data_IF_967307122225
#
_entry.id   IF_967307122225
#
_cell.length_a   1.000
_cell.length_b   1.000
_cell.length_c   1.000
_cell.angle_alpha   90.00
_cell.angle_beta   90.00
_cell.angle_gamma   90.00
#
_symmetry.space_group_name_H-M   'P 1'
#
loop_
_entity.id
_entity.type
_entity.pdbx_description
1 polymer ?
#
# COMPACT_ATOMS: atom_id res chain seq x y z
N UNK A 1 20.63 -85.92 -38.84
CA UNK A 1 21.56 -85.53 -39.69
C UNK A 1 21.16 -83.86 -39.65
N UNK A 2 22.03 -83.11 -38.35
CA UNK A 2 22.80 -82.54 -38.99
C UNK A 2 23.02 -80.79 -39.55
N UNK A 3 23.42 -79.92 -38.94
CA UNK A 3 23.62 -78.35 -39.35
C UNK A 3 22.16 -77.26 -38.47
N UNK A 4 22.06 -76.59 -38.55
CA UNK A 4 23.27 -74.91 -38.54
C UNK A 4 22.96 -73.97 -37.66
N UNK A 5 23.56 -73.99 -36.69
CA UNK A 5 23.95 -72.28 -36.23
C UNK A 5 22.93 -71.56 -35.27
N UNK A 6 23.41 -70.19 -34.46
CA UNK A 6 22.45 -69.63 -33.29
C UNK A 6 22.31 -68.18 -34.43
N UNK A 7 21.30 -67.53 -33.80
CA UNK A 7 20.84 -66.08 -34.18
C UNK A 7 20.85 -65.63 -32.82
N UNK A 8 21.33 -64.99 -32.31
CA UNK A 8 21.76 -63.53 -31.47
C UNK A 8 21.01 -62.30 -32.11
N UNK A 9 19.95 -62.30 -31.56
CA UNK A 9 19.15 -61.25 -32.21
C UNK A 9 19.49 -60.01 -30.80
N UNK A 10 20.41 -58.93 -30.99
CA UNK A 10 20.44 -57.73 -29.94
C UNK A 10 19.84 -56.68 -29.86
N UNK A 11 18.50 -56.64 -28.76
CA UNK A 11 17.67 -55.66 -29.31
C UNK A 11 18.72 -54.49 -28.99
N UNK A 12 19.10 -53.71 -29.71
CA UNK A 12 19.31 -52.11 -29.65
C UNK A 12 18.67 -51.55 -29.49
N UNK A 13 18.48 -51.27 -27.66
CA UNK A 13 17.55 -49.95 -27.44
C UNK A 13 17.99 -48.86 -28.05
N UNK A 14 17.52 -47.95 -28.91
CA UNK A 14 17.67 -46.78 -29.66
C UNK A 14 16.97 -46.06 -28.34
N UNK A 15 17.96 -45.23 -27.29
CA UNK A 15 18.27 -44.29 -26.26
C UNK A 15 17.67 -43.00 -26.81
N UNK A 16 16.53 -42.66 -27.46
CA UNK A 16 16.33 -40.80 -28.26
C UNK A 16 17.15 -40.24 -26.97
N UNK A 17 18.57 -39.23 -27.55
CA UNK A 17 19.11 -38.39 -27.16
C UNK A 17 17.86 -37.52 -27.13
N UNK A 18 17.33 -37.12 -25.64
CA UNK A 18 16.66 -35.75 -25.59
C UNK A 18 17.58 -34.73 -25.23
N UNK A 19 17.82 -34.09 -26.51
CA UNK A 19 18.40 -32.96 -25.93
C UNK A 19 17.35 -31.92 -25.49
N UNK A 20 17.40 -31.73 -24.36
CA UNK A 20 17.03 -30.77 -23.37
C UNK A 20 17.49 -29.44 -23.60
N UNK A 21 16.74 -29.53 -24.95
CA UNK A 21 16.66 -27.43 -25.28
C UNK A 21 16.34 -26.91 -23.94
N UNK A 22 16.82 -25.79 -23.32
CA UNK A 22 16.98 -25.33 -22.24
C UNK A 22 15.47 -24.55 -22.43
N UNK A 23 14.24 -24.70 -21.64
CA UNK A 23 13.18 -24.43 -21.32
C UNK A 23 13.35 -22.56 -21.85
N UNK A 24 12.68 -22.07 -22.95
CA UNK A 24 12.96 -21.01 -22.69
C UNK A 24 12.78 -20.16 -21.56
N UNK A 25 13.99 -19.26 -21.18
CA UNK A 25 14.10 -18.49 -19.70
C UNK A 25 12.86 -17.91 -19.81
N UNK A 26 11.81 -18.14 -18.56
CA UNK A 26 10.65 -17.56 -18.43
C UNK A 26 11.27 -16.29 -18.27
N UNK A 27 10.93 -14.99 -19.63
CA UNK A 27 10.89 -13.91 -19.33
C UNK A 27 9.86 -13.10 -17.90
N UNK A 28 10.89 -12.60 -17.36
CA UNK A 28 10.32 -12.49 -15.50
C UNK A 28 8.86 -11.62 -15.56
N UNK A 29 7.94 -12.21 -15.41
CA UNK A 29 6.46 -12.63 -15.47
C UNK A 29 5.28 -11.34 -15.07
N UNK A 30 4.88 -10.59 -16.12
CA UNK A 30 3.81 -9.48 -16.17
C UNK A 30 2.78 -10.26 -14.72
N UNK A 31 2.85 -9.47 -13.38
CA UNK A 31 2.04 -9.88 -12.63
C UNK A 31 0.71 -8.60 -12.70
N UNK A 32 -0.02 -9.44 -12.61
CA UNK A 32 -1.74 -9.51 -12.99
C UNK A 32 -2.22 -8.44 -11.63
N UNK A 33 -2.79 -7.33 -11.76
CA UNK A 33 -3.47 -6.39 -10.91
C UNK A 33 -4.36 -7.44 -9.77
N UNK A 34 -4.84 -7.95 -10.12
CA UNK A 34 -5.85 -9.14 -9.57
C UNK A 34 -5.45 -10.15 -8.39
N UNK A 35 -4.21 -10.69 -8.89
CA UNK A 35 -3.03 -11.55 -8.43
C UNK A 35 -2.61 -10.67 -7.09
N UNK A 36 -2.03 -9.17 -7.17
CA UNK A 36 -1.91 -8.75 -6.01
C UNK A 36 -3.22 -8.30 -5.19
N UNK A 37 -3.86 -7.90 -5.70
CA UNK A 37 -5.68 -7.94 -4.47
C UNK A 37 -5.97 -9.67 -4.26
N UNK A 38 -5.70 -10.61 -4.88
CA UNK A 38 -5.87 -11.36 -4.11
C UNK A 38 -4.67 -11.78 -2.78
N UNK A 39 -3.11 -11.56 -3.42
CA UNK A 39 -2.31 -12.11 -2.57
C UNK A 39 -2.38 -11.04 -0.84
N UNK A 40 -3.11 -9.30 -1.38
CA UNK A 40 -3.29 -8.73 -0.17
C UNK A 40 -4.35 -9.40 0.88
N UNK A 41 -5.46 -9.87 0.24
CA UNK A 41 -6.82 -10.75 0.64
C UNK A 41 -6.59 -12.24 1.42
N UNK A 42 -4.88 -12.54 0.84
CA UNK A 42 -4.95 -14.00 1.71
C UNK A 42 -4.34 -14.17 2.89
N UNK A 43 -3.82 -12.62 3.39
CA UNK A 43 -2.98 -12.26 4.43
C UNK A 43 -4.11 -13.05 5.83
N UNK A 44 -4.75 -13.96 6.32
CA UNK A 44 -5.39 -13.83 7.45
C UNK A 44 -6.15 -12.29 7.86
N UNK A 45 -5.64 -12.08 8.77
CA UNK A 45 -5.94 -10.91 9.79
C UNK A 45 -4.48 -9.44 9.22
N UNK A 46 -4.43 -8.81 8.50
CA UNK A 46 -3.32 -7.73 7.94
C UNK A 46 -4.18 -6.91 7.74
N UNK A 47 -3.56 -5.62 7.41
CA UNK A 47 -4.17 -4.35 6.73
C UNK A 47 -4.25 -4.91 5.79
N UNK A 48 -3.82 -5.45 4.86
CA UNK A 48 -3.70 -5.77 2.87
C UNK A 48 -5.16 -6.61 2.99
N UNK A 49 -5.91 -7.39 4.20
CA UNK A 49 -7.25 -7.80 4.12
C UNK A 49 -8.31 -6.79 4.48
N UNK A 50 -8.18 -6.28 5.34
CA UNK A 50 -9.06 -4.64 5.13
C UNK A 50 -8.94 -3.94 4.38
N UNK A 51 -7.82 -3.56 4.02
CA UNK A 51 -8.12 -2.88 2.66
C UNK A 51 -9.04 -3.12 1.69
N UNK A 52 -8.73 -4.67 0.97
CA UNK A 52 -9.14 -5.23 0.06
C UNK A 52 -10.80 -5.15 0.46
N UNK A 53 -11.17 -5.36 1.73
CA UNK A 53 -12.75 -5.44 1.73
C UNK A 53 -13.11 -4.54 1.58
N UNK A 54 -12.65 -3.35 2.48
CA UNK A 54 -13.23 -1.87 2.24
C UNK A 54 -13.43 -1.34 0.91
N UNK A 55 -12.22 -1.76 -0.26
CA UNK A 55 -12.40 -1.75 -1.70
C UNK A 55 -13.47 -2.58 -2.49
N UNK A 56 -14.03 -3.89 -2.49
CA UNK A 56 -14.65 -4.55 -2.79
C UNK A 56 -15.83 -4.08 -2.59
N UNK A 57 -16.04 -3.79 -0.69
CA UNK A 57 -17.17 -3.16 -0.34
C UNK A 57 -17.75 -1.58 -0.83
N UNK A 58 -16.99 -1.09 -1.68
CA UNK A 58 -17.15 0.10 -2.31
C UNK A 58 -17.18 0.05 -3.72
N UNK A 59 -17.45 -1.48 -4.72
CA UNK A 59 -16.83 -1.84 -5.84
C UNK A 59 -15.91 -1.05 -6.39
N UNK A 60 -14.76 -0.73 -5.80
CA UNK A 60 -13.34 -0.12 -6.01
C UNK A 60 -12.87 -0.49 -7.49
N UNK A 61 -12.31 0.05 -8.41
CA UNK A 61 -11.67 -0.67 -9.43
C UNK A 61 -10.07 0.18 -9.38
N UNK A 62 -8.93 -1.34 -9.41
CA UNK A 62 -7.48 -1.13 -9.42
C UNK A 62 -7.32 -1.35 -11.05
N UNK A 63 -6.40 -0.72 -11.23
CA UNK A 63 -6.30 -0.34 -12.97
C UNK A 63 -4.51 0.42 -13.40
N UNK A 64 -3.94 0.12 -13.97
CA UNK A 64 -2.64 0.28 -14.73
C UNK A 64 -3.58 1.66 -15.59
N UNK A 65 -2.26 2.51 -16.03
CA UNK A 65 -2.87 4.00 -16.29
C UNK A 65 -1.74 4.05 -17.24
N UNK A 66 -1.55 4.73 -18.41
CA UNK A 66 -0.50 4.98 -19.37
C UNK A 66 -0.28 6.48 -19.10
N UNK A 67 -1.21 7.21 -18.83
CA UNK A 67 -1.22 8.20 -18.97
C UNK A 67 -1.19 9.33 -17.42
N UNK A 68 -0.55 8.09 -16.55
CA UNK A 68 -0.26 8.35 -15.04
C UNK A 68 1.09 8.53 -14.80
N UNK A 69 1.79 9.91 -14.82
CA UNK A 69 3.46 10.43 -14.39
C UNK A 69 3.87 9.98 -13.04
N UNK A 70 2.96 10.00 -11.83
CA UNK A 70 3.14 9.51 -11.08
C UNK A 70 3.72 7.47 -10.43
N UNK A 71 3.80 7.05 -9.75
CA UNK A 71 3.80 5.64 -9.56
C UNK A 71 2.22 5.55 -8.99
N UNK A 72 1.55 6.14 -8.51
CA UNK A 72 0.01 5.55 -8.67
C UNK A 72 -0.78 7.13 -8.22
N UNK A 73 -2.06 6.63 -8.09
CA UNK A 73 -3.03 7.83 -7.52
C UNK A 73 -4.32 7.23 -7.49
N UNK A 74 -5.04 7.72 -6.39
CA UNK A 74 -6.66 7.80 -6.68
C UNK A 74 -7.65 8.86 -6.79
N UNK A 75 -8.93 8.33 -7.75
CA UNK A 75 -9.81 9.31 -8.05
C UNK A 75 -11.21 8.09 -7.44
N UNK A 76 -12.04 9.01 -7.64
CA UNK A 76 -13.30 9.18 -7.41
C UNK A 76 -14.38 9.25 -8.65
N UNK A 77 -14.78 7.98 -9.38
CA UNK A 77 -15.45 8.44 -10.82
C UNK A 77 -17.30 8.65 -10.52
N UNK A 78 -17.67 9.19 -11.02
CA UNK A 78 -19.74 9.04 -10.86
C UNK A 78 -19.99 10.26 -10.02
N UNK A 79 -21.36 10.37 -10.01
CA UNK A 79 -21.82 11.04 -9.10
C UNK A 79 -23.16 10.46 -8.17
N UNK A 80 -23.29 11.17 -6.97
CA UNK A 80 -24.59 10.50 -6.04
C UNK A 80 -24.04 9.00 -5.80
N UNK A 81 -25.19 8.00 -5.73
CA UNK A 81 -24.83 7.09 -5.66
C UNK A 81 -23.79 5.68 -6.49
N UNK A 82 -23.86 6.41 -7.77
CA UNK A 82 -22.75 5.85 -9.06
C UNK A 82 -21.19 5.59 -8.43
N UNK A 83 -21.04 6.78 -7.55
CA UNK A 83 -19.62 6.95 -6.89
C UNK A 83 -19.02 5.92 -6.84
N UNK A 84 -17.89 5.37 -7.54
CA UNK A 84 -16.84 4.01 -7.18
C UNK A 84 -15.35 4.85 -7.02
N UNK A 85 -14.88 4.36 -6.00
CA UNK A 85 -13.17 5.04 -5.61
C UNK A 85 -12.67 4.25 -7.19
N UNK A 86 -11.32 4.31 -7.33
CA UNK A 86 -10.52 4.12 -8.57
C UNK A 86 -8.89 3.94 -7.95
N UNK A 87 -8.35 3.02 -7.83
CA UNK A 87 -6.90 2.89 -7.66
C UNK A 87 -5.74 2.85 -9.25
N UNK A 88 -5.18 3.66 -9.27
CA UNK A 88 -4.72 4.08 -10.98
C UNK A 88 -2.85 4.21 -10.20
N UNK A 89 -2.75 2.74 -10.89
CA UNK A 89 -1.18 1.76 -11.20
C UNK A 89 -0.35 2.93 -12.43
N UNK A 90 0.97 3.55 -12.46
CA UNK A 90 1.42 3.44 -13.53
C UNK A 90 1.71 2.55 -14.53
N UNK A 91 1.50 2.48 -15.45
CA UNK A 91 1.66 1.58 -16.51
C UNK A 91 3.16 1.30 -17.04
N UNK A 92 3.93 2.29 -17.04
CA UNK A 92 5.47 2.33 -16.74
C UNK A 92 5.87 1.75 -16.21
N UNK A 93 5.86 1.15 -14.83
CA UNK A 93 6.30 0.36 -14.08
C UNK A 93 5.49 -1.36 -14.42
N UNK A 94 4.88 -1.29 -14.73
CA UNK A 94 4.29 -2.80 -15.22
C UNK A 94 5.39 -4.15 -15.48
N UNK A 95 6.19 -3.39 -16.36
CA UNK A 95 7.47 -4.60 -16.91
C UNK A 95 8.51 -3.80 -16.16
N UNK A 96 8.60 -3.67 -15.35
CA UNK A 96 10.15 -3.00 -14.55
C UNK A 96 9.85 -4.28 -13.06
N UNK A 97 9.81 -4.57 -13.07
CA UNK A 97 9.60 -5.57 -11.45
C UNK A 97 8.89 -6.77 -11.44
N UNK A 98 9.06 -8.09 -11.08
CA UNK A 98 7.79 -9.62 -10.19
C UNK A 98 7.51 -8.63 -9.12
N UNK A 99 7.80 -7.07 -8.75
CA UNK A 99 7.37 -6.95 -7.51
C UNK A 99 5.92 -6.72 -7.26
N UNK A 100 4.92 -7.59 -6.89
CA UNK A 100 3.19 -7.52 -6.21
C UNK A 100 3.68 -6.76 -5.04
N UNK A 101 4.69 -7.10 -4.33
CA UNK A 101 5.14 -5.91 -2.95
C UNK A 101 4.75 -4.73 -3.28
N UNK A 102 5.46 -4.10 -4.63
CA UNK A 102 5.63 -2.67 -4.86
C UNK A 102 4.10 -2.29 -5.25
N UNK A 103 3.81 -3.19 -5.90
CA UNK A 103 2.24 -2.60 -6.26
C UNK A 103 1.15 -2.82 -5.01
N UNK A 104 1.41 -3.95 -4.36
CA UNK A 104 0.27 -3.96 -3.05
C UNK A 104 0.97 -2.62 -1.98
N UNK A 105 2.29 -1.96 -1.78
CA UNK A 105 2.52 -0.81 -1.04
C UNK A 105 1.94 0.23 -1.96
N UNK A 106 1.83 0.17 -3.19
CA UNK A 106 1.33 1.80 -3.99
C UNK A 106 -0.19 1.50 -3.83
N UNK A 107 -1.19 0.15 -3.86
CA UNK A 107 -2.44 0.13 -3.78
C UNK A 107 -2.91 0.27 -2.03
N UNK A 108 -2.03 -0.07 -1.12
CA UNK A 108 -2.30 0.36 0.39
C UNK A 108 -2.43 1.49 0.52
N UNK A 109 -1.39 2.66 0.13
CA UNK A 109 -1.41 3.98 -0.03
C UNK A 109 -2.77 4.76 -0.52
N UNK A 110 -2.74 4.36 -1.77
CA UNK A 110 -3.80 4.76 -2.62
C UNK A 110 -5.36 4.25 -1.67
N UNK A 111 -5.21 3.40 -1.52
CA UNK A 111 -6.37 2.74 -0.38
C UNK A 111 -7.14 3.58 0.82
N UNK A 112 -5.28 3.72 1.51
CA UNK A 112 -6.06 4.46 2.57
C UNK A 112 -5.92 6.22 2.43
N UNK A 113 -5.46 6.89 1.81
CA UNK A 113 -6.09 7.94 1.14
C UNK A 113 -7.62 7.97 0.40
N UNK A 114 -8.07 7.30 0.41
CA UNK A 114 -9.76 6.95 0.24
C UNK A 114 -10.82 6.89 1.36
N UNK A 115 -9.40 5.81 2.18
CA UNK A 115 -10.42 5.45 3.75
C UNK A 115 -10.78 6.71 4.85
N UNK A 116 -9.59 7.54 4.63
CA UNK A 116 -8.90 8.55 5.28
C UNK A 116 -9.38 10.01 4.78
N UNK A 117 -10.73 9.60 3.25
CA UNK A 117 -10.77 10.84 2.79
C UNK A 117 -11.26 12.17 4.27
N UNK A 118 -11.95 11.48 4.86
CA UNK A 118 -12.76 12.44 5.64
C UNK A 118 -11.98 13.27 7.01
N UNK A 119 -10.50 12.18 7.15
CA UNK A 119 -9.49 12.99 8.30
C UNK A 119 -9.03 13.95 7.20
N UNK A 120 -8.97 15.41 8.23
CA UNK A 120 -8.16 16.30 7.33
C UNK A 120 -7.31 16.06 7.44
N UNK A 121 -6.24 17.35 6.31
CA UNK A 121 -5.07 16.86 5.87
C UNK A 121 -3.90 17.40 7.20
N UNK A 122 -3.25 16.82 7.97
CA UNK A 122 -2.51 16.46 9.55
C UNK A 122 -1.34 15.79 9.08
N UNK A 123 -0.55 15.72 9.87
CA UNK A 123 0.96 14.44 9.98
C UNK A 123 0.11 13.22 10.81
N UNK A 124 -0.78 13.22 11.41
CA UNK A 124 -1.65 12.27 11.76
C UNK A 124 -2.35 11.58 11.17
N UNK A 125 -2.91 12.12 9.75
CA UNK A 125 -3.66 11.64 8.39
C UNK A 125 -2.35 11.14 7.83
N UNK A 126 -1.52 11.91 7.47
CA UNK A 126 -0.06 10.77 6.51
C UNK A 126 0.86 10.25 7.23
N UNK A 127 0.74 9.77 8.88
CA UNK A 127 1.29 8.44 9.35
C UNK A 127 0.46 7.45 9.19
N UNK A 128 -0.75 7.35 9.35
CA UNK A 128 -2.29 6.52 8.74
C UNK A 128 -1.62 5.63 7.15
N UNK A 129 -1.48 6.89 6.46
CA UNK A 129 -1.28 6.81 5.05
C UNK A 129 0.30 5.34 5.14
N UNK A 130 1.38 6.44 5.72
CA UNK A 130 2.25 5.97 5.43
C UNK A 130 2.58 4.43 6.04
N UNK A 131 1.68 4.12 7.65
CA UNK A 131 1.53 2.94 7.60
C UNK A 131 1.06 1.86 7.34
N UNK A 132 -0.39 2.17 6.33
CA UNK A 132 -1.00 1.12 5.48
C UNK A 132 -0.26 0.72 4.46
N UNK A 133 1.12 1.78 4.11
CA UNK A 133 1.79 1.88 2.61
C UNK A 133 2.66 0.21 3.32
N UNK A 134 3.46 0.73 4.20
CA UNK A 134 4.46 -0.25 4.87
C UNK A 134 4.06 -1.39 5.15
N UNK A 135 2.82 -1.81 5.71
CA UNK A 135 2.05 -2.92 6.63
C UNK A 135 2.43 -3.72 5.57
N UNK A 136 1.46 -3.16 4.46
CA UNK A 136 0.88 -4.23 3.01
C UNK A 136 2.51 -4.72 2.82
N UNK A 137 3.19 -3.76 2.61
CA UNK A 137 4.59 -4.06 2.03
C UNK A 137 5.50 -5.07 2.91
N UNK A 138 5.25 -4.94 4.02
CA UNK A 138 5.79 -6.30 4.83
C UNK A 138 5.10 -7.56 5.17
N UNK A 139 3.88 -7.11 5.27
CA UNK A 139 2.65 -8.46 4.95
C UNK A 139 3.25 -9.30 3.51
N UNK A 140 3.36 -8.47 2.79
CA UNK A 140 3.73 -9.23 1.47
C UNK A 140 5.00 -9.46 1.51
N UNK A 141 5.98 -9.83 2.42
CA UNK A 141 7.41 -10.37 2.35
C UNK A 141 8.12 -9.08 2.11
N UNK A 142 8.12 -7.81 2.23
CA UNK A 142 8.79 -7.03 2.10
C UNK A 142 10.12 -6.65 3.24
N UNK A 143 11.00 -6.30 2.96
CA UNK A 143 12.11 -6.25 3.89
C UNK A 143 12.63 -4.94 4.11
N UNK A 144 13.52 -4.25 4.36
CA UNK A 144 14.15 -3.02 5.13
C UNK A 144 15.12 -3.08 4.35
N UNK A 145 15.89 -4.32 3.62
CA UNK A 145 17.29 -4.76 2.90
C UNK A 145 16.41 -4.19 1.45
N UNK A 146 15.33 -4.50 0.77
CA UNK A 146 15.07 -4.38 -0.39
C UNK A 146 14.89 -2.45 -0.52
N UNK A 147 14.40 -1.80 0.46
CA UNK A 147 14.64 -0.11 0.39
C UNK A 147 15.98 0.36 -0.28
N UNK A 148 15.89 1.42 -1.08
CA UNK A 148 14.59 1.87 -1.64
C UNK A 148 13.94 1.52 -2.87
N UNK A 149 14.55 0.08 -3.51
CA UNK A 149 14.31 -0.16 -4.39
C UNK A 149 13.50 -1.43 -4.13
N UNK A 150 12.75 -1.29 -4.84
CA UNK A 150 11.17 -2.19 -4.61
C UNK A 150 11.22 -3.54 -5.51
N UNK A 151 12.13 -4.69 -5.47
CA UNK A 151 11.89 -5.69 -6.32
C UNK A 151 12.47 -4.86 -7.62
N UNK A 152 13.32 -4.04 -7.74
CA UNK A 152 13.86 -3.67 -8.96
C UNK A 152 13.58 -2.12 -9.04
N UNK A 153 12.56 -1.53 -8.96
CA UNK A 153 11.57 -0.60 -8.90
C UNK A 153 12.46 0.80 -7.69
N UNK A 154 13.15 1.80 -8.45
CA UNK A 154 13.36 2.99 -7.30
C UNK A 154 12.66 3.49 -7.08
N UNK A 155 11.92 3.74 -5.89
CA UNK A 155 11.57 4.73 -5.21
C UNK A 155 11.39 5.38 -3.71
N UNK A 156 11.91 6.36 -4.27
CA UNK A 156 12.64 7.27 -2.80
C UNK A 156 11.55 7.44 -1.98
N UNK A 157 10.40 7.75 -2.71
CA UNK A 157 9.16 8.40 -1.62
C UNK A 157 8.75 7.60 -1.22
N UNK A 158 8.01 6.66 -1.62
CA UNK A 158 7.87 5.76 -0.79
C UNK A 158 8.43 4.84 0.04
N UNK A 159 9.63 4.89 -0.43
CA UNK A 159 10.99 4.23 0.64
C UNK A 159 10.78 5.08 1.94
N UNK A 160 10.74 5.95 1.96
CA UNK A 160 10.88 7.48 3.15
C UNK A 160 9.69 7.21 3.55
N UNK A 161 8.30 7.41 2.75
CA UNK A 161 7.10 6.59 4.14
C UNK A 161 7.39 5.73 4.74
N UNK A 162 7.65 4.62 4.32
CA UNK A 162 7.97 2.95 4.60
C UNK A 162 8.95 3.15 6.13
N UNK A 163 10.19 4.00 5.75
CA UNK A 163 10.91 4.40 7.02
C UNK A 163 11.03 5.12 8.20
N UNK A 164 9.79 5.90 7.95
CA UNK A 164 9.53 7.06 8.75
C UNK A 164 8.21 5.84 9.67
N UNK A 165 7.49 5.23 9.12
CA UNK A 165 6.79 4.43 9.97
C UNK A 165 7.42 3.61 10.81
N UNK A 166 8.49 2.36 9.79
CA UNK A 166 9.86 1.59 11.12
C UNK A 166 10.25 2.48 12.02
N UNK A 167 10.67 3.91 11.83
CA UNK A 167 12.06 4.61 12.46
C UNK A 167 11.00 4.93 13.63
N UNK A 168 9.85 5.01 13.47
CA UNK A 168 9.22 5.98 14.00
C UNK A 168 7.48 5.35 14.31
N UNK A 169 7.15 4.45 15.44
CA UNK A 169 6.23 3.89 15.92
C UNK A 169 4.97 4.76 16.49
N UNK A 170 3.42 4.54 16.46
CA UNK A 170 2.69 5.97 16.61
C UNK A 170 2.18 6.74 17.50
N UNK A 171 3.06 6.59 18.75
CA UNK A 171 3.23 7.41 18.97
C UNK A 171 4.15 8.73 18.66
N UNK A 172 5.00 8.50 18.00
CA UNK A 172 5.94 9.46 17.51
C UNK A 172 6.10 9.45 16.02
N UNK A 173 5.75 9.14 15.06
CA UNK A 173 5.22 8.85 13.73
C UNK A 173 5.27 10.24 13.00
N UNK A 174 3.83 10.42 13.78
CA UNK A 174 3.10 11.81 13.27
C UNK A 174 4.04 13.19 13.72
N UNK A 175 4.83 13.15 14.80
CA UNK A 175 6.17 14.54 15.29
C UNK A 175 7.10 14.54 14.15
N UNK A 176 7.26 12.70 13.64
CA UNK A 176 8.48 12.77 12.67
C UNK A 176 8.08 13.43 11.11
N UNK A 177 6.74 12.70 10.90
CA UNK A 177 6.16 13.80 9.32
C UNK A 177 6.35 15.36 10.08
N UNK A 178 5.30 15.83 10.84
CA UNK A 178 5.11 16.74 11.04
C UNK A 178 6.57 17.52 10.92
N UNK A 179 7.95 17.33 11.10
CA UNK A 179 9.35 17.87 11.00
C UNK A 179 9.75 17.94 9.71
N UNK A 180 9.48 16.44 8.94
CA UNK A 180 10.47 16.31 8.17
C UNK A 180 9.40 17.19 6.59
N UNK A 181 8.56 17.12 6.59
CA UNK A 181 7.47 17.55 5.70
C UNK A 181 7.06 19.00 5.90
N UNK A 182 6.66 19.50 7.53
CA UNK A 182 5.62 20.66 7.72
C UNK A 182 4.09 20.94 7.89
N UNK A 183 4.17 19.58 7.59
CA UNK A 183 2.46 19.24 7.69
C UNK A 183 2.26 19.65 9.31
N UNK A 184 1.21 20.21 9.60
CA UNK A 184 0.73 20.76 11.22
C UNK A 184 0.27 19.70 12.17
N UNK A 185 0.49 18.68 13.07
CA UNK A 185 -0.30 17.73 13.95
C UNK A 185 -1.66 18.43 13.83
N UNK A 186 -2.72 17.60 14.21
CA UNK A 186 -4.08 17.74 14.59
C UNK A 186 -4.21 18.56 16.25
N UNK A 187 -3.02 18.35 16.58
CA UNK A 187 -3.14 19.14 18.09
C UNK A 187 -3.19 20.57 17.89
N UNK A 188 -2.20 20.88 16.67
CA UNK A 188 -1.92 22.32 16.55
C UNK A 188 -2.89 23.03 15.77
N UNK A 189 -3.29 22.30 15.16
CA UNK A 189 -5.05 22.81 13.71
C UNK A 189 -6.18 22.74 15.10
N UNK A 190 -5.95 22.23 15.87
CA UNK A 190 -7.18 22.46 17.04
C UNK A 190 -6.85 23.51 17.69
N UNK A 191 -5.38 23.91 17.99
CA UNK A 191 -5.16 25.32 18.99
C UNK A 191 -5.26 26.16 18.53
N UNK A 192 -4.63 26.20 17.19
CA UNK A 192 -5.12 27.33 16.34
C UNK A 192 -6.46 28.04 15.85
N UNK A 193 -7.44 26.78 15.40
CA UNK A 193 -9.14 26.93 15.61
C UNK A 193 -9.44 27.56 16.88
N UNK A 194 -9.20 27.10 18.41
CA UNK A 194 -9.47 27.83 19.11
C UNK A 194 -9.63 28.66 19.54
N UNK A 195 -8.17 29.40 18.91
CA UNK A 195 -7.78 30.88 18.74
C UNK A 195 -9.02 31.68 17.46
N UNK A 196 -8.86 30.97 16.77
CA UNK A 196 -9.63 31.72 15.66
C UNK A 196 -10.91 31.70 15.66
N UNK A 197 -11.63 30.57 16.62
CA UNK A 197 -12.98 30.69 17.34
C UNK A 197 -13.22 31.86 18.64
N UNK A 198 -12.16 31.65 19.37
CA UNK A 198 -12.10 33.03 20.43
C UNK A 198 -12.31 34.12 20.20
N UNK A 199 -11.04 34.68 18.84
CA UNK A 199 -11.18 35.82 17.80
C UNK A 199 -12.57 36.30 17.23
N UNK A 200 -13.02 35.26 16.71
CA UNK A 200 -14.61 35.54 15.71
C UNK A 200 -15.51 35.67 17.13
N UNK A 201 -15.98 35.29 18.11
CA UNK A 201 -16.75 35.17 19.28
C UNK A 201 -16.58 36.80 19.51
N UNK A 202 -14.99 37.23 20.28
CA UNK A 202 -14.99 38.58 20.45
C UNK A 202 -15.07 39.98 19.56
N UNK A 203 -14.77 39.19 18.44
CA UNK A 203 -15.15 40.16 17.19
C UNK A 203 -16.51 40.35 16.49
N UNK A 204 -17.81 39.53 17.10
CA UNK A 204 -19.09 39.37 16.93
C UNK A 204 -19.30 38.73 15.29
N UNK A 205 -18.22 38.13 15.00
CA UNK A 205 -18.37 37.69 13.75
C UNK A 205 -19.08 36.16 13.37
N UNK A 206 -19.34 35.27 12.04
CA UNK A 206 -19.84 34.02 12.35
C UNK A 206 -18.96 32.74 13.15
N UNK A 207 -19.38 32.57 13.98
CA UNK A 207 -18.40 31.46 14.96
C UNK A 207 -18.66 30.14 14.03
N UNK A 208 -19.32 30.01 13.07
CA UNK A 208 -20.45 28.47 13.27
C UNK A 208 -19.25 27.67 12.18
N UNK A 209 -18.40 28.30 11.34
CA UNK A 209 -17.24 27.64 10.28
C UNK A 209 -16.36 27.07 11.37
N UNK A 210 -16.17 28.31 12.07
CA UNK A 210 -14.32 27.41 13.24
C UNK A 210 -15.21 26.50 14.02
N UNK A 211 -16.27 26.46 14.57
CA UNK A 211 -16.70 25.42 15.50
C UNK A 211 -16.90 23.74 14.61
N UNK A 212 -17.34 24.78 13.69
CA UNK A 212 -17.23 23.16 12.75
C UNK A 212 -16.10 22.24 12.22
N UNK A 213 -15.62 23.11 11.97
CA UNK A 213 -13.65 22.54 11.60
C UNK A 213 -13.18 22.47 13.24
N UNK A 214 -13.18 22.86 14.49
CA UNK A 214 -12.55 22.14 15.65
C UNK A 214 -13.96 21.06 15.93
N UNK A 215 -14.42 20.92 15.94
CA UNK A 215 -15.04 19.40 16.15
C UNK A 215 -14.75 18.52 14.99
N UNK A 216 -14.34 18.81 13.51
CA UNK A 216 -13.58 17.77 12.99
C UNK A 216 -12.33 17.35 13.27
N UNK A 217 -11.60 18.28 13.53
CA UNK A 217 -10.14 18.00 14.06
C UNK A 217 -10.69 17.12 15.55
N UNK A 218 -10.96 17.57 16.43
CA UNK A 218 -11.20 16.48 17.86
C UNK A 218 -11.89 15.40 17.22
N UNK A 219 -12.52 15.05 16.28
CA UNK A 219 -13.15 13.66 16.28
C UNK A 219 -12.10 13.18 15.58
N UNK A 220 -11.04 13.45 14.25
CA UNK A 220 -10.20 13.12 13.89
C UNK A 220 -9.13 12.63 14.67
N UNK A 221 -8.76 13.69 15.74
CA UNK A 221 -7.96 13.32 16.63
C UNK A 221 -8.55 11.93 17.83
N UNK A 222 -9.71 12.37 17.86
CA UNK A 222 -9.91 10.86 19.06
C UNK A 222 -10.28 9.45 17.79
N UNK A 223 -10.46 9.70 16.54
CA UNK A 223 -10.12 8.22 16.01
C UNK A 223 -8.80 7.77 15.74
N UNK A 224 -7.59 8.69 15.54
CA UNK A 224 -5.98 8.40 15.47
C UNK A 224 -6.14 7.96 16.94
N UNK A 225 -6.51 8.62 18.06
CA UNK A 225 -5.96 8.22 19.80
C UNK A 225 -6.12 6.94 20.09
N UNK A 226 -7.66 6.79 19.61
CA UNK A 226 -8.40 6.03 20.13
C UNK A 226 -8.70 4.30 19.48
N UNK A 227 -9.21 4.67 18.28
CA UNK A 227 -9.15 3.20 17.06
C UNK A 227 -7.74 3.18 16.51
N UNK A 228 -6.97 4.08 15.82
CA UNK A 228 -6.09 3.40 14.91
C UNK A 228 -4.98 3.43 15.95
N UNK A 229 -4.17 3.91 16.65
CA UNK A 229 -3.63 3.67 17.58
C UNK A 229 -3.09 2.35 18.39
N UNK A 230 -4.22 1.79 18.80
CA UNK A 230 -4.31 0.42 19.59
C UNK A 230 -3.81 -0.33 18.80
N UNK A 231 -4.72 -0.26 17.85
CA UNK A 231 -4.61 -1.11 16.63
C UNK A 231 -2.81 -1.47 15.64
N UNK A 232 -2.53 -0.46 15.16
CA UNK A 232 -0.70 -0.12 15.16
C UNK A 232 0.07 0.05 15.65
N UNK A 233 0.37 0.19 17.35
CA UNK A 233 1.07 -0.70 18.00
C UNK A 233 1.17 -1.85 18.23
N UNK A 234 0.12 -2.65 18.21
CA UNK A 234 0.46 -4.09 17.80
C UNK A 234 1.53 -4.38 16.80
N UNK A 235 0.61 -4.17 15.25
CA UNK A 235 1.28 -4.15 14.24
C UNK A 235 3.00 -3.74 14.23
N UNK A 236 3.26 -2.25 14.67
CA UNK A 236 4.13 -2.03 14.73
C UNK A 236 5.22 -2.63 15.69
N UNK A 237 4.74 -3.37 16.54
CA UNK A 237 5.34 -4.08 17.31
C UNK A 237 5.82 -5.35 16.56
N UNK A 238 4.59 -5.96 15.95
CA UNK A 238 5.14 -7.45 15.12
C UNK A 238 6.46 -7.15 13.84
N UNK A 239 6.66 -6.30 13.34
CA UNK A 239 7.00 -6.20 12.67
C UNK A 239 8.55 -5.17 12.88
N UNK A 240 8.81 -4.71 13.70
CA UNK A 240 9.87 -3.80 14.04
C UNK A 240 10.80 -4.65 13.87
N UNK A 241 12.18 -4.33 13.18
CA UNK A 241 13.04 -4.87 12.65
C UNK A 241 13.64 -5.07 13.92
N UNK A 242 14.10 -5.55 14.87
CA UNK A 242 15.49 -5.57 15.73
C UNK A 242 16.78 -5.33 15.37
#
# INVERSE_FOLDING_TARGET
MKKFAPLLFSLLFAVPCFCFAAAPKAAPGNISLDFVMVAMADNMDGTGVWLVEWLRAKNAVVKFDAALTAPSAWRVEGAGKEKRPIILINENIRGRTNGYKYYAALIGREAAELVHIGVPESAEKRYMINACAAEVYFELFGTRAELPVFSGVRDEALAEQVNTWVENGPDSGPSAIARQTGIKLLKNLISETELALAQAQQDGVDAAPFERRLAGFENSKNYYENEFKGKETYWWTLFQPQ
#
